data_IF_130098606396
#
_entry.id   IF_130098606396
#
_cell.length_a   1.000
_cell.length_b   1.000
_cell.length_c   1.000
_cell.angle_alpha   90.00
_cell.angle_beta   90.00
_cell.angle_gamma   90.00
#
_symmetry.space_group_name_H-M   'P 1'
#
loop_
_entity.id
_entity.type
_entity.pdbx_description
1 polymer ?
#
# COMPACT_ATOMS: atom_id res chain seq x y z
N UNK A 1 5.62 -17.57 -20.64
CA UNK A 1 7.13 -17.35 -20.77
C UNK A 1 7.75 -18.24 -22.25
N UNK A 2 8.05 -16.71 -22.97
CA UNK A 2 8.45 -17.57 -24.33
C UNK A 2 9.21 -16.75 -24.59
N UNK A 3 10.61 -17.39 -24.88
CA UNK A 3 11.76 -16.69 -25.06
C UNK A 3 12.58 -16.80 -26.98
N UNK A 4 12.38 -15.29 -26.94
CA UNK A 4 12.98 -15.50 -28.77
C UNK A 4 14.55 -14.60 -28.69
N UNK A 5 15.66 -15.41 -29.69
CA UNK A 5 16.55 -15.13 -28.92
C UNK A 5 17.39 -14.38 -30.80
N UNK A 6 18.07 -13.65 -31.18
CA UNK A 6 19.08 -13.42 -31.99
C UNK A 6 20.16 -14.80 -32.08
N UNK A 7 20.28 -14.83 -33.47
CA UNK A 7 21.16 -16.20 -33.82
C UNK A 7 22.91 -15.61 -32.84
N UNK A 8 22.37 -14.50 -32.85
CA UNK A 8 24.25 -14.10 -32.30
C UNK A 8 24.34 -14.03 -30.82
N UNK A 9 23.23 -13.86 -30.22
CA UNK A 9 22.86 -13.98 -28.77
C UNK A 9 22.95 -13.13 -27.85
N UNK A 10 22.56 -11.88 -28.73
CA UNK A 10 22.28 -10.42 -28.16
C UNK A 10 20.82 -10.17 -27.85
N UNK A 11 20.64 -10.07 -26.66
CA UNK A 11 19.62 -9.68 -26.30
C UNK A 11 19.00 -8.09 -27.06
N UNK A 12 18.23 -8.30 -28.12
CA UNK A 12 17.20 -7.47 -28.82
C UNK A 12 16.74 -6.59 -28.03
N UNK A 13 15.91 -6.91 -26.68
CA UNK A 13 14.63 -5.77 -25.85
C UNK A 13 14.92 -6.63 -24.84
N UNK A 14 14.23 -6.15 -23.75
CA UNK A 14 13.60 -6.73 -22.45
C UNK A 14 12.24 -5.88 -22.84
N UNK A 15 11.66 -6.72 -23.21
CA UNK A 15 10.07 -6.52 -22.81
C UNK A 15 9.75 -6.62 -21.09
N UNK A 16 10.02 -5.81 -20.31
CA UNK A 16 9.02 -6.26 -19.01
C UNK A 16 7.85 -6.60 -19.53
N UNK A 17 6.97 -7.32 -18.65
CA UNK A 17 5.83 -6.40 -18.78
C UNK A 17 5.12 -5.71 -17.80
N UNK A 18 6.05 -4.83 -18.12
CA UNK A 18 6.08 -3.76 -17.08
C UNK A 18 4.79 -2.28 -17.16
N UNK A 19 4.36 -1.91 -15.83
CA UNK A 19 3.59 -0.81 -16.21
C UNK A 19 3.22 -0.25 -17.57
N UNK A 20 1.98 0.43 -17.84
CA UNK A 20 2.04 1.13 -19.00
C UNK A 20 3.13 2.05 -18.71
N UNK A 21 3.71 2.50 -19.82
CA UNK A 21 4.90 3.62 -20.07
C UNK A 21 4.10 4.68 -19.82
N UNK A 22 4.33 5.28 -18.78
CA UNK A 22 3.64 6.58 -18.07
C UNK A 22 3.20 6.70 -16.89
N UNK A 23 2.64 5.35 -16.41
CA UNK A 23 2.04 5.62 -14.88
C UNK A 23 3.63 4.75 -13.97
N UNK A 24 3.60 5.61 -13.08
CA UNK A 24 4.23 5.26 -11.98
C UNK A 24 3.14 4.66 -10.58
N UNK A 25 3.87 3.57 -10.28
CA UNK A 25 3.19 2.67 -9.15
C UNK A 25 4.05 2.99 -8.08
N UNK A 26 3.13 3.32 -6.66
CA UNK A 26 4.07 3.40 -5.30
C UNK A 26 3.21 2.78 -4.60
N UNK A 27 3.78 1.72 -4.18
CA UNK A 27 3.09 0.87 -3.14
C UNK A 27 4.13 0.40 -1.55
N UNK A 28 3.68 1.10 -0.89
CA UNK A 28 4.37 0.77 0.54
C UNK A 28 3.39 -0.62 1.46
N UNK A 29 4.00 -1.70 1.54
CA UNK A 29 3.21 -2.37 3.01
C UNK A 29 3.50 -2.48 4.06
N UNK A 30 3.00 -2.58 5.43
CA UNK A 30 2.71 -2.54 6.30
C UNK A 30 4.28 -3.31 7.16
N UNK A 31 5.14 -3.98 6.45
CA UNK A 31 6.14 -4.83 6.46
C UNK A 31 7.25 -3.96 6.17
N UNK A 32 6.90 -2.98 5.39
CA UNK A 32 8.23 -2.20 4.87
C UNK A 32 8.42 -0.94 5.89
N UNK A 33 9.54 -1.48 7.02
CA UNK A 33 10.22 -0.87 8.27
C UNK A 33 11.25 0.48 7.84
N UNK A 34 11.32 0.35 6.44
CA UNK A 34 12.06 1.45 6.14
C UNK A 34 11.33 2.65 5.91
N UNK A 35 10.03 2.26 5.54
CA UNK A 35 8.65 3.45 4.54
C UNK A 35 7.63 3.11 5.52
N UNK A 36 8.01 3.07 6.91
CA UNK A 36 6.92 3.35 7.91
C UNK A 36 7.10 3.65 8.89
N UNK A 37 6.43 4.11 9.95
CA UNK A 37 6.29 4.85 11.58
C UNK A 37 4.67 4.54 12.27
N UNK A 38 5.48 4.35 13.18
CA UNK A 38 4.29 3.65 14.24
C UNK A 38 4.54 5.10 15.44
N UNK A 39 3.31 5.15 15.68
CA UNK A 39 3.02 5.61 16.95
C UNK A 39 1.91 5.06 17.58
N UNK A 40 2.10 4.05 19.19
CA UNK A 40 1.59 3.66 19.58
C UNK A 40 1.76 1.94 19.62
N UNK A 41 1.52 1.27 20.15
CA UNK A 41 1.78 -0.18 19.83
C UNK A 41 0.65 -0.82 18.56
N UNK A 42 1.56 -1.14 17.07
CA UNK A 42 0.76 -1.82 16.08
C UNK A 42 1.23 -3.20 16.20
N UNK A 43 0.08 -4.02 16.60
CA UNK A 43 0.56 -5.73 16.72
C UNK A 43 0.43 -6.55 15.29
N UNK A 44 1.56 -7.06 14.70
CA UNK A 44 1.72 -8.29 13.26
C UNK A 44 0.40 -9.16 13.63
N UNK A 45 -0.78 -9.56 12.79
CA UNK A 45 -1.36 -10.42 12.61
C UNK A 45 -1.54 -11.25 11.46
N UNK A 46 -2.72 -11.54 11.23
CA UNK A 46 -2.91 -12.91 10.03
C UNK A 46 -4.23 -12.21 10.00
N UNK A 47 -5.10 -11.37 8.94
CA UNK A 47 -6.27 -11.31 8.42
C UNK A 47 -6.88 -12.16 6.56
N UNK A 48 -7.64 -12.13 6.79
CA UNK A 48 -8.61 -13.08 5.16
C UNK A 48 -8.23 -11.67 4.27
N UNK A 49 -7.80 -12.01 3.53
CA UNK A 49 -7.61 -11.26 1.84
C UNK A 49 -6.34 -10.25 1.92
N UNK A 50 -5.52 -10.42 2.88
CA UNK A 50 -4.32 -9.54 2.84
C UNK A 50 -3.99 -9.46 2.28
N UNK A 51 -2.46 -8.37 1.94
CA UNK A 51 -1.70 -8.07 0.84
C UNK A 51 -0.60 -8.58 1.42
N UNK A 52 0.33 -9.16 1.17
CA UNK A 52 1.86 -9.10 1.98
C UNK A 52 1.94 -10.42 2.84
N UNK A 53 2.79 -10.50 3.97
CA UNK A 53 3.50 -11.58 5.11
C UNK A 53 2.02 -11.66 5.94
N UNK A 54 1.68 -10.32 6.77
CA UNK A 54 1.06 -9.83 7.29
C UNK A 54 0.47 -8.80 7.75
N UNK A 55 -0.56 -8.43 8.45
CA UNK A 55 -0.91 -7.18 8.18
C UNK A 55 -0.78 -6.57 10.04
N UNK A 56 -0.84 -5.15 10.20
CA UNK A 56 -0.55 -4.47 11.37
C UNK A 56 -1.88 -3.75 11.86
N UNK A 57 -2.46 -4.27 13.25
CA UNK A 57 -3.85 -3.93 13.50
C UNK A 57 -3.55 -3.53 14.86
N UNK A 58 -4.57 -2.46 15.65
CA UNK A 58 -4.54 -1.41 16.69
C UNK A 58 -5.58 -1.80 17.10
N UNK A 59 -5.75 -2.12 18.75
CA UNK A 59 -6.99 -2.39 18.96
C UNK A 59 -8.15 -0.91 19.47
N UNK A 60 -9.33 -0.55 19.61
CA UNK A 60 -9.90 0.48 19.19
C UNK A 60 -9.55 1.76 20.13
N UNK A 61 -8.99 2.86 19.50
CA UNK A 61 -7.77 3.69 20.52
C UNK A 61 -9.35 5.34 20.55
N UNK A 62 -8.41 5.92 21.15
CA UNK A 62 -9.01 7.46 21.24
C UNK A 62 -8.40 8.26 20.32
N UNK A 63 -7.27 7.78 19.28
CA UNK A 63 -6.85 8.63 17.97
C UNK A 63 -5.72 9.41 18.33
N UNK A 64 -4.90 8.72 19.68
CA UNK A 64 -3.33 9.36 20.00
C UNK A 64 -2.62 7.94 19.26
N UNK A 65 -3.28 7.01 18.65
CA UNK A 65 -2.12 6.11 17.90
C UNK A 65 -2.49 6.13 16.24
N UNK A 66 -1.08 5.85 15.46
CA UNK A 66 -0.86 6.10 14.25
C UNK A 66 -0.19 4.87 13.59
N UNK A 67 -0.57 4.39 12.05
CA UNK A 67 0.24 3.74 11.59
C UNK A 67 0.56 5.01 10.07
N UNK A 68 1.75 5.25 9.85
CA UNK A 68 2.00 5.86 8.91
C UNK A 68 2.95 5.27 7.58
N UNK A 69 2.57 5.14 6.25
CA UNK A 69 3.33 4.89 5.47
C UNK A 69 4.14 5.67 4.83
N UNK A 70 5.58 5.94 4.81
CA UNK A 70 6.08 7.26 3.88
C UNK A 70 6.28 6.54 2.52
N UNK A 71 5.24 7.31 1.45
CA UNK A 71 5.41 7.06 -0.23
C UNK A 71 6.59 8.06 -0.83
N UNK A 72 7.68 7.20 -1.36
CA UNK A 72 8.52 7.63 -2.29
C UNK A 72 7.88 7.86 -3.62
N UNK A 73 7.44 9.04 -3.97
CA UNK A 73 6.97 9.49 -4.99
C UNK A 73 8.18 9.64 -6.24
N UNK A 74 7.87 8.96 -7.40
CA UNK A 74 9.30 9.19 -7.95
C UNK A 74 9.09 10.50 -8.68
N UNK A 75 8.33 10.92 -9.21
CA UNK A 75 7.94 12.25 -10.16
C UNK A 75 6.48 13.07 -9.62
N UNK A 76 6.47 14.46 -9.99
CA UNK A 76 5.47 15.13 -9.55
C UNK A 76 4.37 15.02 -10.30
N UNK A 77 3.14 14.82 -9.84
CA UNK A 77 1.81 14.81 -10.93
C UNK A 77 1.08 14.24 -10.00
N UNK A 78 -0.82 13.54 -10.04
CA UNK A 78 -1.59 13.26 -9.77
C UNK A 78 -1.79 11.74 -9.76
N UNK A 79 -2.06 11.57 -8.27
CA UNK A 79 -2.47 10.39 -7.96
C UNK A 79 -3.49 9.84 -7.64
N UNK A 80 -3.76 8.22 -8.02
CA UNK A 80 -4.77 8.29 -7.35
C UNK A 80 -4.36 7.52 -6.03
N UNK A 81 -5.25 7.45 -4.81
CA UNK A 81 -4.53 6.88 -3.52
C UNK A 81 -5.24 5.77 -2.96
N UNK A 82 -4.88 4.47 -3.18
CA UNK A 82 -5.44 3.33 -2.68
C UNK A 82 -5.11 2.62 -1.46
N UNK A 83 -6.20 2.14 -0.61
CA UNK A 83 -5.53 1.30 0.85
C UNK A 83 -6.38 -0.07 0.65
N UNK A 84 -5.56 -0.73 0.77
CA UNK A 84 -5.60 -2.31 0.85
C UNK A 84 -5.83 -2.69 2.21
N UNK A 85 -6.67 -3.62 2.89
CA UNK A 85 -6.88 -3.92 4.17
C UNK A 85 -7.61 -5.69 4.19
N UNK A 86 -6.65 -6.44 5.31
CA UNK A 86 -7.36 -7.84 5.05
C UNK A 86 -8.65 -7.40 6.04
N UNK A 87 -9.60 -8.83 6.13
CA UNK A 87 -10.82 -8.41 7.08
C UNK A 87 -10.07 -9.38 8.38
N UNK A 88 -10.51 -8.46 9.18
CA UNK A 88 -10.20 -8.99 10.81
C UNK A 88 -11.75 -8.18 11.28
N UNK A 89 -11.61 -9.36 12.12
CA UNK A 89 -13.02 -9.24 13.48
C UNK A 89 -13.25 -8.13 14.32
N UNK A 90 -14.05 -7.16 14.02
CA UNK A 90 -14.41 -6.35 14.64
C UNK A 90 -13.43 -5.01 14.26
N UNK A 91 -13.05 -4.93 12.79
CA UNK A 91 -12.08 -4.13 12.32
C UNK A 91 -13.45 -2.45 11.94
N UNK A 92 -12.91 -1.60 12.16
CA UNK A 92 -13.49 -0.01 12.33
C UNK A 92 -14.41 0.13 10.83
N UNK A 93 -15.50 0.72 11.16
CA UNK A 93 -16.42 0.59 9.76
C UNK A 93 -15.76 2.25 9.85
N UNK A 94 -15.26 3.41 10.40
CA UNK A 94 -14.95 4.62 9.95
C UNK A 94 -13.61 4.86 10.37
N UNK A 95 -12.30 4.23 9.96
CA UNK A 95 -10.68 4.21 10.26
C UNK A 95 -10.60 5.43 9.14
N UNK A 96 -10.24 6.76 10.11
CA UNK A 96 -9.33 7.39 9.21
C UNK A 96 -8.29 7.24 8.75
N UNK A 97 -8.29 7.37 7.75
CA UNK A 97 -6.62 7.47 6.51
C UNK A 97 -6.73 9.23 6.44
N UNK A 98 -5.88 9.87 6.93
CA UNK A 98 -4.68 11.19 6.46
C UNK A 98 -3.91 10.86 5.45
N UNK A 99 -4.52 11.50 4.29
CA UNK A 99 -3.54 12.00 3.09
C UNK A 99 -2.52 13.08 3.24
N UNK A 100 -1.73 13.14 3.19
CA UNK A 100 -0.63 14.47 3.27
C UNK A 100 -0.16 14.68 1.73
N UNK A 101 -0.11 15.36 0.97
CA UNK A 101 -0.17 15.77 -0.19
C UNK A 101 0.92 17.03 -0.07
N UNK A 102 1.08 17.54 -1.84
CA UNK A 102 1.82 18.68 -1.66
C UNK A 102 0.92 20.36 -1.46
N UNK A 103 -0.30 19.97 -1.34
CA UNK A 103 -1.23 20.92 -1.68
C UNK A 103 -2.02 21.16 0.10
N UNK A 104 -1.55 20.07 0.70
CA UNK A 104 -2.28 20.09 2.03
C UNK A 104 -2.37 18.60 2.54
N UNK A 105 -3.63 18.96 3.64
CA UNK A 105 -4.39 17.28 3.83
C UNK A 105 -5.75 16.83 3.70
N UNK A 106 -5.71 15.63 3.33
CA UNK A 106 -7.35 15.26 3.14
C UNK A 106 -7.02 13.87 3.80
N UNK A 107 -8.51 13.72 5.00
CA UNK A 107 -8.72 12.87 5.36
C UNK A 107 -10.45 12.25 5.06
N UNK A 108 -10.02 10.39 4.92
CA UNK A 108 -10.67 10.02 4.47
C UNK A 108 -11.63 9.06 5.42
N UNK A 109 -12.42 8.85 5.80
CA UNK A 109 -13.05 7.29 6.52
C UNK A 109 -13.05 6.30 5.62
N UNK A 110 -12.29 5.21 5.90
CA UNK A 110 -12.46 3.60 5.57
C UNK A 110 -13.46 2.85 6.43
N UNK A 111 -14.51 2.10 5.83
CA UNK A 111 -15.21 0.66 6.45
C UNK A 111 -14.36 0.06 6.65
N UNK A 112 -13.46 -0.86 7.37
CA UNK A 112 -12.45 -1.85 7.51
C UNK A 112 -13.40 -3.12 7.02
N UNK A 113 -14.80 -3.06 7.72
CA UNK A 113 -15.28 -4.33 7.93
C UNK A 113 -15.98 -4.59 6.24
N UNK A 114 -16.27 -4.01 5.65
CA UNK A 114 -16.30 -4.58 3.94
C UNK A 114 -14.95 -4.14 2.87
N UNK A 115 -15.34 -4.88 1.72
CA UNK A 115 -14.11 -4.55 0.65
C UNK A 115 -12.78 -5.07 0.60
N UNK A 116 -12.61 -5.61 1.60
CA UNK A 116 -11.53 -6.78 1.91
C UNK A 116 -10.96 -6.92 0.83
N UNK A 117 -9.49 -7.47 0.85
CA UNK A 117 -8.37 -7.30 -0.36
C UNK A 117 -8.46 -6.71 -1.67
N UNK A 118 -9.57 -5.50 -1.67
CA UNK A 118 -9.66 -4.62 -2.54
C UNK A 118 -8.87 -3.60 -2.53
#
# INVERSE_FOLDING_TARGET
MTWAFYPSGNQKARSDDGVPVGKQLVVVDSTDVNNTATQGSWDASQAMGQWGYDVRTHPKGTGTSSFTWQLNIPQDGTYEVLVRHGNVTGAATNAPFKIAHSTGEVTKPVNQSTGSGQ
#
